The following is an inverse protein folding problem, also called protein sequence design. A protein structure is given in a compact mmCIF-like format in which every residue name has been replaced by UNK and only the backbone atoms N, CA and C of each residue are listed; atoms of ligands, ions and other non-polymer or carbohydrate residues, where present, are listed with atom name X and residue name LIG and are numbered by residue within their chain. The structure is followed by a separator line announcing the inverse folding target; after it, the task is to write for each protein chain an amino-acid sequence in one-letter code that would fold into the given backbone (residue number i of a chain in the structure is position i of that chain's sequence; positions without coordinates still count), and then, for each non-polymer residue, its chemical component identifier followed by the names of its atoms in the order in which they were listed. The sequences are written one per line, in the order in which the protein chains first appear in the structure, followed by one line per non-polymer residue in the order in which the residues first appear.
data_IF_783954022968
#
_entry.id   IF_783954022968
#
_cell.length_a   1.000
_cell.length_b   1.000
_cell.length_c   1.000
_cell.angle_alpha   90.00
_cell.angle_beta   90.00
_cell.angle_gamma   90.00
#
_symmetry.space_group_name_H-M   'P 1'
#
loop_
_entity.id
_entity.type
_entity.pdbx_description
1 polymer ?
#
# COMPACT_ATOMS: atom_id res chain seq x y z
N UNK A 1 -9.79 -5.28 -2.94
CA UNK A 1 -10.88 -3.98 -2.73
C UNK A 1 -12.12 -3.73 -2.55
N UNK A 2 -12.97 -3.46 -2.25
CA UNK A 2 -14.24 -3.61 -2.29
C UNK A 2 -15.53 -2.33 -2.63
N UNK A 3 -16.26 -1.85 -3.24
CA UNK A 3 -16.99 -0.70 -3.41
C UNK A 3 -18.50 -1.77 -3.08
N UNK A 4 -18.79 -0.76 -1.85
CA UNK A 4 -20.44 -0.75 -0.91
C UNK A 4 -21.50 0.29 -1.45
N UNK A 5 -22.25 0.19 -2.36
CA UNK A 5 -23.45 0.60 -3.22
C UNK A 5 -22.57 2.04 -3.84
N UNK A 6 -21.37 1.55 -4.75
CA UNK A 6 -20.59 2.35 -5.73
C UNK A 6 -19.61 1.34 -6.26
N UNK A 7 -19.48 1.88 -7.71
CA UNK A 7 -18.84 1.17 -8.99
C UNK A 7 -17.97 1.68 -9.02
N UNK A 8 -17.24 2.95 -8.34
CA UNK A 8 -15.96 3.56 -8.64
C UNK A 8 -15.03 3.40 -7.29
N UNK A 9 -14.33 2.73 -6.81
CA UNK A 9 -13.26 2.38 -6.12
C UNK A 9 -11.81 3.49 -5.84
N UNK A 10 -11.05 4.04 -7.38
CA UNK A 10 -9.74 4.12 -7.43
C UNK A 10 -10.07 6.17 -6.46
N UNK A 11 -9.34 5.73 -6.00
CA UNK A 11 -9.09 7.16 -5.29
C UNK A 11 -7.34 7.43 -4.68
N UNK A 12 -6.49 7.74 -5.12
CA UNK A 12 -5.31 8.01 -4.35
C UNK A 12 -5.11 8.47 -2.60
N UNK A 13 -6.13 8.49 -1.99
CA UNK A 13 -6.42 8.09 -0.67
C UNK A 13 -6.94 6.50 -0.18
N UNK A 14 -6.88 5.72 -0.87
CA UNK A 14 -6.80 4.30 -0.53
C UNK A 14 -5.85 3.10 -1.07
N UNK A 15 -5.55 2.21 0.02
CA UNK A 15 -4.46 1.74 -0.79
C UNK A 15 -5.12 0.83 -2.19
N UNK A 16 -4.51 0.13 -2.93
CA UNK A 16 -4.73 -0.15 -4.44
C UNK A 16 -4.20 -1.40 -4.18
N UNK A 17 -4.55 -2.60 -4.60
CA UNK A 17 -3.54 -3.99 -5.29
C UNK A 17 -5.19 -5.24 -4.98
N UNK A 18 -3.93 -6.40 -5.88
CA UNK A 18 -4.59 -7.25 -5.40
C UNK A 18 -4.67 -8.65 -4.62
N UNK A 19 -5.40 -9.62 -4.68
CA UNK A 19 -4.89 -10.31 -3.27
C UNK A 19 -4.33 -11.93 -3.97
N UNK A 20 -4.86 -12.17 -4.74
CA UNK A 20 -4.31 -13.45 -5.55
C UNK A 20 -3.44 -13.43 -6.43
N UNK A 21 -2.94 -14.29 -6.99
CA UNK A 21 -1.55 -14.53 -7.81
C UNK A 21 -2.04 -13.75 -9.40
N UNK A 22 -1.28 -12.97 -9.70
CA UNK A 22 0.43 -12.53 -9.12
C UNK A 22 -0.26 -11.51 -7.93
N UNK A 23 -0.41 -10.97 -7.48
CA UNK A 23 -0.46 -9.55 -7.02
C UNK A 23 -0.57 -9.67 -5.19
N UNK A 24 1.32 -8.70 -5.42
CA UNK A 24 1.88 -8.55 -4.43
C UNK A 24 1.64 -7.19 -4.02
N UNK A 25 1.51 -6.74 -2.93
CA UNK A 25 2.06 -5.29 -2.50
C UNK A 25 0.80 -4.38 -2.62
N UNK A 26 0.89 -3.19 -2.16
CA UNK A 26 0.05 -1.81 -2.22
C UNK A 26 0.53 -0.85 -3.27
N UNK A 27 -0.50 -0.20 -4.23
CA UNK A 27 -0.02 1.18 -4.31
C UNK A 27 -0.99 2.12 -3.80
N UNK A 28 -0.54 3.77 -3.70
CA UNK A 28 -0.99 4.80 -3.26
C UNK A 28 -0.69 4.99 -1.65
N UNK A 29 -0.80 5.84 -1.05
CA UNK A 29 -1.12 5.93 0.37
C UNK A 29 -0.07 5.79 1.36
N UNK A 30 0.25 5.70 2.49
CA UNK A 30 1.55 5.23 2.81
C UNK A 30 2.07 4.15 2.75
N UNK A 31 1.01 3.14 2.32
CA UNK A 31 1.33 1.61 1.97
C UNK A 31 2.43 1.86 0.88
N UNK A 32 1.67 2.62 -0.34
CA UNK A 32 2.49 2.50 -1.40
C UNK A 32 3.87 3.14 -1.40
N UNK A 33 3.75 4.04 -0.60
CA UNK A 33 5.34 4.48 -0.45
C UNK A 33 6.49 3.92 0.07
N UNK A 34 5.86 3.09 1.62
CA UNK A 34 6.78 2.05 2.12
C UNK A 34 7.04 0.67 1.25
N UNK A 35 6.02 0.41 0.36
CA UNK A 35 6.43 -0.45 -1.08
C UNK A 35 7.93 -0.25 -1.72
N UNK A 36 8.17 1.01 -1.77
CA UNK A 36 9.31 1.70 -2.53
C UNK A 36 10.64 1.95 -1.50
N UNK A 37 9.98 1.86 -0.53
CA UNK A 37 11.55 2.28 0.58
C UNK A 37 11.71 1.21 1.42
N UNK A 38 13.47 1.15 1.76
CA UNK A 38 13.95 -0.25 2.28
C UNK A 38 13.79 0.96 4.00
N UNK A 39 13.12 -0.27 4.83
CA UNK A 39 13.45 0.36 6.36
C UNK A 39 14.70 0.14 6.92
N UNK A 40 15.68 0.58 7.02
CA UNK A 40 16.90 0.90 7.55
C UNK A 40 16.67 1.36 9.60
N UNK A 41 17.22 -0.16 10.22
CA UNK A 41 16.93 0.25 11.30
C UNK A 41 18.64 1.08 11.99
N UNK A 42 18.72 1.75 13.04
CA UNK A 42 19.90 2.66 13.36
C UNK A 42 19.77 2.53 14.62
N UNK A 43 20.72 1.87 15.42
CA UNK A 43 21.23 1.80 17.04
C UNK A 43 22.61 3.11 17.13
N UNK A 44 22.34 4.16 17.83
CA UNK A 44 23.53 4.72 18.01
C UNK A 44 23.23 4.44 19.91
N UNK A 45 24.74 3.87 20.17
CA UNK A 45 25.26 3.36 21.42
C UNK A 45 25.53 4.88 22.45
N UNK A 46 24.93 5.32 23.49
CA UNK A 46 25.39 5.85 24.28
C UNK A 46 26.78 5.36 24.82
#
# INVERSE_FOLDING_TARGET
MIGLDRGLVSNPAAPFGGVETPGIGRAARPEGIEERMDAKYVANGL
#
